data_IF_330343206423
#
_entry.id   IF_330343206423
#
_cell.length_a   1.000
_cell.length_b   1.000
_cell.length_c   1.000
_cell.angle_alpha   90.00
_cell.angle_beta   90.00
_cell.angle_gamma   90.00
#
_symmetry.space_group_name_H-M   'P 1'
#
loop_
_entity.id
_entity.type
_entity.pdbx_description
1 polymer ?
#
# COMPACT_ATOMS: atom_id res chain seq x y z
N UNK A 1 7.63 25.70 10.37
CA UNK A 1 7.62 24.90 10.59
C UNK A 1 7.37 24.86 10.48
N UNK A 2 7.25 24.76 10.16
CA UNK A 2 6.89 23.96 10.65
C UNK A 2 6.61 23.78 10.36
N UNK A 3 6.69 23.82 10.30
CA UNK A 3 6.61 23.37 10.27
C UNK A 3 6.08 22.84 10.34
N UNK A 4 6.26 22.95 10.33
CA UNK A 4 5.73 22.38 10.41
C UNK A 4 5.13 21.50 10.87
N UNK A 5 5.12 22.00 10.46
CA UNK A 5 5.32 21.62 11.08
C UNK A 5 4.29 21.47 10.51
N UNK A 6 4.47 21.76 10.39
CA UNK A 6 4.08 21.25 10.48
C UNK A 6 3.57 20.59 9.80
N UNK A 7 3.94 20.97 9.54
CA UNK A 7 3.76 20.44 9.46
C UNK A 7 3.27 19.92 9.26
N UNK A 8 4.00 20.84 8.56
CA UNK A 8 3.80 19.82 8.54
C UNK A 8 2.92 19.67 8.40
N UNK A 9 3.25 20.07 8.75
CA UNK A 9 2.91 19.06 8.61
C UNK A 9 1.79 19.13 7.73
N UNK A 10 2.01 19.51 7.46
CA UNK A 10 1.85 19.04 7.05
C UNK A 10 1.87 18.56 6.28
N UNK A 11 1.95 19.79 5.94
CA UNK A 11 2.88 18.75 5.80
C UNK A 11 2.91 18.46 4.78
N UNK A 12 2.75 18.50 4.96
CA UNK A 12 3.51 18.33 4.71
C UNK A 12 2.78 17.83 3.85
N UNK A 13 2.85 18.12 4.04
CA UNK A 13 3.12 17.48 3.53
C UNK A 13 2.87 16.75 2.78
N UNK A 14 2.86 17.62 2.44
CA UNK A 14 2.73 16.92 2.56
C UNK A 14 2.75 16.90 1.96
N UNK A 15 3.30 17.39 1.41
CA UNK A 15 3.02 17.39 1.31
C UNK A 15 3.96 17.14 1.04
N UNK A 16 4.47 17.85 0.51
CA UNK A 16 4.90 17.54 -0.09
C UNK A 16 5.75 16.56 -0.66
N UNK A 17 5.62 16.74 -0.93
CA UNK A 17 5.77 16.30 -1.45
C UNK A 17 5.82 15.72 -1.83
N UNK A 18 5.91 15.98 -2.62
CA UNK A 18 5.69 15.50 -3.20
C UNK A 18 5.79 15.08 -4.65
N UNK A 19 6.20 15.04 -4.78
CA UNK A 19 6.76 15.48 -6.05
C UNK A 19 7.73 14.81 -6.92
N UNK A 20 8.67 13.94 -5.67
CA UNK A 20 9.58 12.97 -5.86
C UNK A 20 9.17 11.99 -6.08
N UNK A 21 9.03 11.34 -7.62
CA UNK A 21 8.32 9.85 -8.15
C UNK A 21 8.62 8.57 -7.02
N UNK A 22 9.68 8.81 -6.46
CA UNK A 22 9.92 7.42 -5.77
C UNK A 22 8.97 7.36 -4.41
N UNK A 23 9.30 8.35 -3.86
CA UNK A 23 7.85 9.13 -3.05
C UNK A 23 6.55 8.37 -2.91
N UNK A 24 6.23 8.15 -4.30
CA UNK A 24 4.75 7.60 -4.58
C UNK A 24 4.29 6.23 -3.25
N UNK A 25 5.57 5.72 -2.88
CA UNK A 25 5.06 4.61 -2.10
C UNK A 25 5.39 4.90 -0.46
N UNK A 26 4.72 5.41 0.14
CA UNK A 26 4.90 5.14 1.73
C UNK A 26 4.57 3.70 1.94
N UNK A 27 5.70 3.46 3.01
CA UNK A 27 5.55 2.37 3.60
C UNK A 27 4.79 2.10 5.08
N UNK A 28 4.11 3.12 5.51
CA UNK A 28 2.81 3.71 6.37
C UNK A 28 1.57 3.35 5.45
N UNK A 29 1.94 4.19 4.42
CA UNK A 29 0.43 4.24 4.05
C UNK A 29 0.28 2.84 2.94
N UNK A 30 1.05 1.78 3.09
CA UNK A 30 0.71 0.65 1.99
C UNK A 30 -0.01 0.07 3.39
N UNK A 31 1.04 0.07 4.29
CA UNK A 31 0.53 -1.25 5.55
C UNK A 31 -1.15 -0.26 5.73
N UNK A 32 -1.45 0.60 5.86
CA UNK A 32 -2.73 1.30 6.63
C UNK A 32 -3.87 0.72 5.42
N UNK A 33 -3.56 1.02 3.94
CA UNK A 33 -4.11 0.69 2.79
C UNK A 33 -4.83 -0.60 3.17
N UNK A 34 -3.63 -1.77 3.00
CA UNK A 34 -3.88 -3.08 2.93
C UNK A 34 -4.24 -3.60 4.31
N UNK A 35 -4.70 -3.06 5.51
CA UNK A 35 -5.37 -3.36 6.85
C UNK A 35 -6.79 -3.61 6.85
N UNK A 36 -7.06 -2.45 6.11
CA UNK A 36 -8.56 -2.67 5.46
C UNK A 36 -9.00 -3.89 5.19
N UNK A 37 -10.00 -4.98 5.27
CA UNK A 37 -10.15 -6.61 4.88
C UNK A 37 -11.19 -6.58 3.22
N UNK A 38 -12.03 -5.40 2.89
CA UNK A 38 -12.87 -5.21 1.80
C UNK A 38 -11.82 -4.32 0.93
N UNK A 39 -10.84 -3.46 1.22
CA UNK A 39 -9.49 -2.94 0.67
C UNK A 39 -8.81 -3.97 0.31
N UNK A 40 -8.10 -4.59 1.03
CA UNK A 40 -7.64 -5.71 0.39
C UNK A 40 -8.02 -6.76 -0.43
N UNK A 41 -9.62 -6.83 -0.49
CA UNK A 41 -10.30 -8.24 -1.63
C UNK A 41 -10.37 -6.89 -2.79
N UNK A 42 -9.75 -5.95 -2.87
CA UNK A 42 -10.43 -5.09 -3.79
C UNK A 42 -9.13 -5.65 -4.78
N UNK A 43 -8.08 -4.83 -3.62
CA UNK A 43 -6.17 -5.21 -4.17
C UNK A 43 -6.17 -6.67 -5.17
N UNK A 44 -6.86 -7.71 -3.77
CA UNK A 44 -6.29 -8.93 -4.84
C UNK A 44 -7.02 -9.08 -5.75
N UNK A 45 -8.39 -8.64 -6.02
CA UNK A 45 -9.04 -8.99 -7.32
C UNK A 45 -8.51 -8.18 -8.66
N UNK A 46 -7.66 -7.10 -8.11
CA UNK A 46 -7.43 -6.68 -9.24
C UNK A 46 -5.51 -7.38 -9.81
N UNK A 47 -5.47 -8.18 -8.74
CA UNK A 47 -4.07 -9.36 -9.13
C UNK A 47 -4.53 -10.32 -10.18
N UNK A 48 -6.16 -10.15 -10.50
CA UNK A 48 -5.90 -10.77 -12.09
C UNK A 48 -6.24 -9.92 -13.21
N UNK A 49 -5.89 -8.71 -12.91
CA UNK A 49 -5.91 -8.02 -14.14
C UNK A 49 -6.46 -6.97 -13.85
N UNK A 50 -6.89 -5.81 -15.28
CA UNK A 50 -7.23 -4.52 -14.91
C UNK A 50 -9.05 -4.38 -14.84
N UNK A 51 -9.47 -3.28 -13.70
CA UNK A 51 -11.04 -3.54 -13.62
C UNK A 51 -11.47 -2.36 -13.72
N UNK A 52 -12.85 -2.37 -14.06
CA UNK A 52 -13.74 -1.04 -13.84
C UNK A 52 -14.37 -0.76 -12.47
N UNK A 53 -14.99 -0.04 -12.40
CA UNK A 53 -15.35 0.37 -10.80
C UNK A 53 -16.82 -0.40 -11.12
N UNK A 54 -17.21 -1.27 -12.14
CA UNK A 54 -18.51 -1.50 -12.61
C UNK A 54 -17.93 -3.05 -11.98
N UNK A 55 -16.75 -3.76 -12.69
CA UNK A 55 -16.35 -4.70 -13.04
C UNK A 55 -16.00 -5.47 -11.23
N UNK A 56 -15.87 -4.41 -10.40
CA UNK A 56 -15.41 -4.59 -8.97
C UNK A 56 -16.61 -4.39 -8.03
N UNK A 57 -17.64 -3.57 -8.55
CA UNK A 57 -19.17 -3.84 -7.59
C UNK A 57 -19.85 -5.23 -7.83
N UNK A 58 -19.25 -5.48 -9.21
CA UNK A 58 -20.14 -6.40 -9.62
C UNK A 58 -19.75 -7.89 -8.44
N UNK A 59 -18.58 -7.89 -8.08
CA UNK A 59 -18.03 -8.86 -7.34
C UNK A 59 -17.57 -9.08 -5.66
N UNK A 60 -17.87 -7.53 -5.45
CA UNK A 60 -17.76 -7.24 -3.71
C UNK A 60 -19.34 -6.63 -3.29
N UNK A 61 -19.79 -7.04 -2.38
CA UNK A 61 -20.95 -6.37 -1.70
C UNK A 61 -20.72 -5.10 -1.56
N UNK A 62 -20.37 -4.26 -1.92
CA UNK A 62 -20.53 -2.94 -1.27
C UNK A 62 -20.81 -1.67 -2.58
N UNK A 63 -21.03 -0.88 -1.96
CA UNK A 63 -21.65 0.36 -3.00
C UNK A 63 -20.59 0.89 -3.83
N UNK A 64 -21.12 1.32 -5.10
CA UNK A 64 -20.19 2.09 -5.84
C UNK A 64 -19.10 3.21 -5.49
N UNK A 65 -19.53 3.66 -4.83
CA UNK A 65 -18.95 5.74 -4.21
C UNK A 65 -17.74 4.15 -3.09
N UNK A 66 -18.11 3.31 -2.38
CA UNK A 66 -17.34 3.02 -1.41
C UNK A 66 -16.44 2.12 -2.02
N UNK A 67 -16.67 1.16 -3.67
CA UNK A 67 -15.34 1.06 -4.24
C UNK A 67 -14.56 2.31 -4.36
N UNK A 68 -14.84 3.35 -5.28
CA UNK A 68 -14.27 4.47 -5.47
C UNK A 68 -13.43 4.90 -4.31
N UNK A 69 -13.81 5.19 -3.08
CA UNK A 69 -13.49 5.47 -1.67
C UNK A 69 -12.18 4.33 -1.83
N UNK A 70 -12.46 3.64 -1.96
CA UNK A 70 -10.94 1.99 -1.22
C UNK A 70 -10.16 2.37 -2.41
N UNK A 71 -10.64 2.67 -4.18
CA UNK A 71 -9.76 2.46 -5.16
C UNK A 71 -8.73 3.73 -4.96
N UNK A 72 -9.40 5.18 -3.93
CA UNK A 72 -8.68 6.00 -3.69
C UNK A 72 -7.32 5.79 -2.94
N UNK A 73 -7.98 5.29 -1.52
CA UNK A 73 -6.77 5.10 -0.51
C UNK A 73 -5.78 3.98 -1.37
N UNK A 74 -5.98 3.22 -2.45
CA UNK A 74 -5.13 2.30 -2.92
C UNK A 74 -4.22 2.67 -3.76
N UNK A 75 -4.42 3.90 -4.22
CA UNK A 75 -3.94 4.60 -5.76
C UNK A 75 -3.15 5.99 -4.50
N UNK A 76 -3.53 6.47 -3.61
CA UNK A 76 -2.41 7.26 -3.14
C UNK A 76 -1.30 6.44 -2.54
N UNK A 77 -1.44 5.11 -2.16
CA UNK A 77 -0.37 4.59 -1.17
C UNK A 77 0.29 4.03 -2.46
N UNK A 78 -0.22 3.89 -3.88
CA UNK A 78 1.29 3.87 -4.92
C UNK A 78 0.94 2.44 -5.03
N UNK A 79 -0.42 1.54 -4.95
CA UNK A 79 -0.63 0.28 -5.03
C UNK A 79 -1.51 0.12 -6.20
N UNK A 80 -2.02 1.23 -6.72
CA UNK A 80 -2.80 1.24 -7.65
C UNK A 80 -2.93 2.35 -9.20
N UNK A 81 -3.09 2.13 -10.06
CA UNK A 81 -3.13 3.03 -11.09
C UNK A 81 -4.30 2.69 -11.73
N UNK A 82 -4.56 4.11 -12.47
CA UNK A 82 -5.61 4.17 -12.90
C UNK A 82 -5.50 4.60 -14.80
N UNK A 83 -6.05 4.27 -15.77
CA UNK A 83 -6.42 4.55 -17.05
C UNK A 83 -7.14 4.71 -17.61
N UNK A 84 -7.32 5.22 -18.83
CA UNK A 84 -8.92 5.72 -19.23
C UNK A 84 -8.61 5.39 -20.32
N UNK A 85 -9.49 4.35 -20.81
CA UNK A 85 -9.75 3.98 -22.09
C UNK A 85 -11.39 4.08 -22.68
N UNK A 86 -11.12 5.12 -23.73
CA UNK A 86 -12.59 5.44 -24.28
C UNK A 86 -13.15 6.48 -22.91
N UNK A 87 -14.20 6.35 -22.44
CA UNK A 87 -15.26 7.11 -21.76
C UNK A 87 -14.78 5.88 -20.16
N UNK A 88 -14.57 4.56 -20.33
CA UNK A 88 -14.06 3.66 -18.79
C UNK A 88 -12.80 4.50 -17.94
N UNK A 89 -12.99 3.92 -16.83
CA UNK A 89 -11.64 4.00 -16.25
C UNK A 89 -11.62 2.34 -15.28
N UNK A 90 -10.44 2.08 -15.94
CA UNK A 90 -9.49 1.15 -15.45
C UNK A 90 -8.55 0.99 -14.87
N UNK A 91 -8.75 0.56 -13.24
CA UNK A 91 -7.60 0.37 -12.32
C UNK A 91 -7.17 -1.13 -12.18
N UNK A 92 -5.77 -1.03 -11.82
CA UNK A 92 -4.95 -2.02 -12.30
C UNK A 92 -3.70 -2.23 -11.00
N UNK A 93 -2.99 -3.02 -10.71
CA UNK A 93 -1.77 -3.15 -9.53
C UNK A 93 -1.32 -1.76 -10.39
N UNK A 94 -0.35 -1.34 -9.59
CA UNK A 94 0.99 -0.45 -9.88
C UNK A 94 2.43 -1.77 -9.73
N UNK A 95 2.51 -1.39 -10.69
CA UNK A 95 4.22 -2.71 -10.89
C UNK A 95 5.13 -2.11 -9.91
N UNK A 96 5.46 -0.59 -9.80
CA UNK A 96 6.23 -0.15 -8.79
C UNK A 96 6.30 0.19 -7.99
N UNK A 97 4.76 0.43 -7.14
CA UNK A 97 4.31 0.13 -5.81
C UNK A 97 4.59 -0.99 -4.85
N UNK A 98 3.79 -2.31 -5.88
CA UNK A 98 3.79 -3.08 -5.14
C UNK A 98 5.29 -4.33 -5.04
N UNK A 99 5.89 -3.92 -6.12
CA UNK A 99 7.50 -4.08 -5.88
C UNK A 99 7.63 -3.89 -4.28
N UNK A 100 7.84 -2.26 -4.64
CA UNK A 100 8.20 -1.98 -3.47
C UNK A 100 7.80 -2.16 -1.98
N UNK A 101 6.64 -2.29 -2.25
CA UNK A 101 6.20 -2.93 -0.81
C UNK A 101 6.38 -4.23 -0.24
N UNK A 102 6.45 -5.25 -1.56
CA UNK A 102 7.27 -6.45 -1.55
C UNK A 102 8.52 -6.60 -0.55
N UNK A 103 9.61 -5.68 -1.22
CA UNK A 103 10.82 -5.21 -0.82
C UNK A 103 10.93 -4.64 0.38
N UNK A 104 10.08 -4.03 1.02
CA UNK A 104 9.74 -3.83 2.50
C UNK A 104 9.72 -5.06 2.99
N UNK A 105 8.42 -5.78 3.00
CA UNK A 105 8.04 -7.02 3.82
C UNK A 105 9.28 -7.75 3.76
N UNK A 106 10.02 -7.78 2.35
CA UNK A 106 11.29 -9.40 2.80
C UNK A 106 12.40 -8.45 3.29
N UNK A 107 12.99 -7.64 3.57
CA UNK A 107 13.60 -6.38 4.08
C UNK A 107 12.92 -6.95 5.74
N UNK A 108 12.21 -6.73 5.78
CA UNK A 108 11.46 -6.51 7.64
C UNK A 108 11.45 -8.01 7.71
N UNK A 109 11.13 -9.11 7.23
CA UNK A 109 10.84 -10.58 7.81
C UNK A 109 12.93 -11.07 7.66
N UNK A 110 14.04 -10.68 6.89
CA UNK A 110 15.11 -10.76 7.18
C UNK A 110 15.71 -10.23 8.63
N UNK A 111 15.01 -9.35 8.84
CA UNK A 111 15.43 -8.55 9.76
C UNK A 111 15.04 -9.09 11.45
N UNK A 112 13.84 -9.71 10.96
CA UNK A 112 13.04 -10.50 12.34
C UNK A 112 13.54 -11.76 12.13
N UNK A 113 13.59 -12.11 11.09
CA UNK A 113 14.24 -13.81 11.03
C UNK A 113 15.86 -13.86 11.92
N UNK A 114 16.65 -12.85 11.61
CA UNK A 114 18.07 -12.78 12.00
C UNK A 114 18.09 -12.23 13.80
N UNK A 115 17.33 -11.68 14.02
CA UNK A 115 16.67 -11.15 15.64
C UNK A 115 15.77 -12.37 16.25
N UNK A 116 14.91 -13.21 15.63
CA UNK A 116 14.88 -14.59 16.25
C UNK A 116 15.97 -15.55 15.96
N UNK A 117 17.24 -15.79 15.16
CA UNK A 117 18.18 -16.14 15.37
C UNK A 117 18.91 -16.07 16.52
N UNK A 118 19.37 -14.71 16.92
CA UNK A 118 20.11 -14.26 17.93
C UNK A 118 19.56 -14.38 19.07
N UNK A 119 18.08 -14.28 19.53
CA UNK A 119 17.10 -14.82 20.58
C UNK A 119 17.70 -16.41 20.56
N UNK A 120 17.45 -16.83 19.55
CA UNK A 120 17.75 -18.61 20.13
C UNK A 120 18.84 -19.04 20.93
N UNK A 121 20.29 -18.59 19.68
CA UNK A 121 21.71 -18.53 20.28
C UNK A 121 21.09 -18.10 21.48
N UNK A 122 20.69 -16.98 21.77
CA UNK A 122 21.47 -16.32 23.16
C UNK A 122 20.74 -17.59 24.54
N UNK A 123 19.83 -18.00 23.80
CA UNK A 123 18.87 -18.77 25.09
C UNK A 123 19.49 -20.09 25.31
N UNK A 124 20.35 -20.82 23.98
CA UNK A 124 21.06 -21.81 23.75
C UNK A 124 22.43 -21.63 24.68
N UNK A 125 22.97 -20.48 24.80
CA UNK A 125 24.01 -20.51 25.07
C UNK A 125 23.90 -20.36 27.18
N UNK A 126 22.52 -19.66 27.05
CA UNK A 126 22.63 -19.58 28.93
C UNK A 126 22.00 -21.01 29.65
N UNK A 127 21.79 -21.75 28.71
CA UNK A 127 21.07 -22.89 29.04
C UNK A 127 22.79 -24.50 29.28
N UNK A 128 23.24 -23.42 28.89
CA UNK A 128 25.01 -24.37 29.03
C UNK A 128 25.45 -24.06 29.92
#
# INVERSE_FOLDING_TARGET
MVLNSGVDRSLTTSSVSHNLPFVATDRGAVIEALADPTRRSIFELLGGGPRSVVDITGEVPISRPAVSQHLRVLKDAGLVSVRAVGTRRFYALDPTGVRAARDYFDQFWTTALAAFAEAADATKEAQQ
#
